data_IF_007417249729
#
_entry.id   IF_007417249729
#
_cell.length_a   1.000
_cell.length_b   1.000
_cell.length_c   1.000
_cell.angle_alpha   90.00
_cell.angle_beta   90.00
_cell.angle_gamma   90.00
#
_symmetry.space_group_name_H-M   'P 1'
#
loop_
_entity.id
_entity.type
_entity.pdbx_description
1 polymer ?
#
# COMPACT_ATOMS: atom_id res chain seq x y z
N UNK A 1 -17.83 24.67 20.27
CA UNK A 1 -17.38 25.66 19.70
C UNK A 1 -15.46 25.07 20.66
N UNK A 2 -14.46 25.95 19.53
CA UNK A 2 -12.90 25.62 20.14
C UNK A 2 -12.43 26.85 19.95
N UNK A 3 -12.22 27.43 21.23
CA UNK A 3 -11.46 28.25 21.95
C UNK A 3 -9.71 28.23 21.70
N UNK A 4 -9.07 29.34 21.01
CA UNK A 4 -7.61 29.48 21.52
C UNK A 4 -6.79 30.99 21.51
N UNK A 5 -5.87 30.72 22.12
CA UNK A 5 -4.60 31.50 22.07
C UNK A 5 -3.35 31.04 21.59
N UNK A 6 -2.60 31.34 20.28
CA UNK A 6 -1.73 31.38 19.89
C UNK A 6 -0.05 31.77 20.57
N UNK A 7 0.58 31.87 19.85
CA UNK A 7 1.87 32.04 20.71
C UNK A 7 1.66 34.16 20.67
N UNK A 8 1.48 34.31 19.55
CA UNK A 8 1.49 35.81 20.23
C UNK A 8 0.36 36.52 20.72
N UNK A 9 -0.12 35.54 21.53
CA UNK A 9 -1.45 35.75 22.38
C UNK A 9 -3.03 36.62 21.70
N UNK A 10 -2.70 35.96 20.19
CA UNK A 10 -4.38 36.07 19.52
C UNK A 10 -4.92 35.16 20.28
N UNK A 11 -6.07 35.83 20.46
CA UNK A 11 -7.43 34.52 20.88
C UNK A 11 -8.20 34.36 19.19
N UNK A 12 -9.06 33.31 19.14
CA UNK A 12 -9.73 32.57 17.95
C UNK A 12 -11.08 31.80 18.56
N UNK A 13 -12.07 31.85 17.53
CA UNK A 13 -12.75 30.68 18.06
C UNK A 13 -13.75 30.62 16.37
N UNK A 14 -13.73 28.57 16.64
CA UNK A 14 -13.80 28.06 16.08
C UNK A 14 -15.32 27.21 15.79
N UNK A 15 -15.89 27.22 14.78
CA UNK A 15 -16.86 25.98 15.00
C UNK A 15 -16.63 24.50 14.41
N UNK A 16 -16.11 23.38 15.16
CA UNK A 16 -16.06 22.51 14.38
C UNK A 16 -16.78 21.44 13.63
N UNK A 17 -17.82 22.04 13.83
CA UNK A 17 -18.94 21.38 12.83
C UNK A 17 -18.80 21.91 11.39
N UNK A 18 -18.30 22.91 11.48
CA UNK A 18 -18.03 23.32 10.06
C UNK A 18 -16.51 22.92 9.36
N UNK A 19 -16.07 22.47 10.15
CA UNK A 19 -14.45 22.06 10.11
C UNK A 19 -13.32 23.34 9.53
N UNK A 20 -13.64 24.31 10.35
CA UNK A 20 -12.83 25.40 10.55
C UNK A 20 -11.50 25.34 11.44
N UNK A 21 -11.45 24.38 11.61
CA UNK A 21 -9.98 23.54 12.11
C UNK A 21 -9.75 22.01 12.30
N UNK A 22 -8.37 22.12 12.21
CA UNK A 22 -7.76 20.40 11.64
C UNK A 22 -6.88 20.28 12.62
N UNK A 23 -7.33 18.88 13.17
CA UNK A 23 -6.67 17.91 14.38
C UNK A 23 -4.73 18.16 14.27
N UNK A 24 -3.91 17.93 14.89
CA UNK A 24 -2.62 17.22 14.45
C UNK A 24 -2.95 16.09 13.92
N UNK A 25 -2.54 15.71 12.67
CA UNK A 25 -2.14 14.08 12.37
C UNK A 25 -2.00 13.23 12.81
N UNK A 26 -1.36 13.07 14.18
CA UNK A 26 -0.98 12.03 15.07
C UNK A 26 -2.47 11.68 16.08
N UNK A 27 -3.00 12.66 15.89
CA UNK A 27 -4.47 12.37 16.83
C UNK A 27 -5.81 12.11 16.06
N UNK A 28 -5.79 12.80 15.10
CA UNK A 28 -6.59 12.30 14.37
C UNK A 28 -6.54 10.66 13.41
N UNK A 29 -4.95 10.68 13.59
CA UNK A 29 -4.73 9.00 13.11
C UNK A 29 -5.34 7.85 13.61
N UNK A 30 -5.33 8.67 15.17
CA UNK A 30 -5.93 7.46 16.36
C UNK A 30 -6.74 7.63 16.47
N UNK A 31 -7.57 9.12 16.26
CA UNK A 31 -9.45 8.92 16.29
C UNK A 31 -9.58 7.97 15.08
N UNK A 32 -9.73 8.28 13.67
CA UNK A 32 -9.79 7.65 12.72
C UNK A 32 -9.74 5.53 13.16
N UNK A 33 -8.67 5.65 13.84
CA UNK A 33 -9.19 3.98 14.25
C UNK A 33 -10.66 3.74 14.88
N UNK A 34 -10.45 4.29 15.77
CA UNK A 34 -12.22 4.40 16.58
C UNK A 34 -13.17 4.52 15.60
N UNK A 35 -12.89 5.56 14.39
CA UNK A 35 -14.29 6.51 14.06
C UNK A 35 -14.66 4.83 12.86
N UNK A 36 -13.95 4.57 12.20
CA UNK A 36 -13.45 3.13 11.26
C UNK A 36 -13.57 1.78 12.13
N UNK A 37 -13.52 2.04 12.88
CA UNK A 37 -13.34 0.42 13.49
C UNK A 37 -12.90 -0.52 12.98
N UNK A 38 -11.09 0.16 13.08
CA UNK A 38 -9.72 -0.45 12.35
C UNK A 38 -9.03 -1.49 13.02
N UNK A 39 -9.63 -2.98 13.20
CA UNK A 39 -8.73 -3.35 13.39
C UNK A 39 -7.46 -4.41 13.14
N UNK A 40 -6.62 -3.89 12.04
CA UNK A 40 -5.30 -3.83 11.18
C UNK A 40 -5.19 -2.62 10.26
N UNK A 41 -3.95 -2.11 10.93
CA UNK A 41 -3.27 -1.06 10.31
C UNK A 41 -2.10 -1.26 9.33
N UNK A 42 -1.80 -1.45 8.38
CA UNK A 42 -0.94 -1.74 7.92
C UNK A 42 -0.14 -0.14 7.67
N UNK A 43 1.48 0.24 7.94
CA UNK A 43 2.09 0.77 8.59
C UNK A 43 3.06 0.88 8.05
N UNK A 44 4.00 1.71 7.08
CA UNK A 44 4.96 1.59 6.92
C UNK A 44 5.81 1.67 7.95
N UNK A 45 7.46 1.35 7.20
CA UNK A 45 8.52 1.00 8.40
C UNK A 45 8.27 2.50 9.05
N UNK A 46 8.61 3.56 8.39
CA UNK A 46 8.91 4.76 9.49
C UNK A 46 8.08 5.24 10.58
N UNK A 47 6.50 4.95 9.92
CA UNK A 47 5.80 5.13 11.38
C UNK A 47 5.59 3.69 12.31
N UNK A 48 5.40 2.52 11.63
CA UNK A 48 5.31 1.38 12.20
C UNK A 48 6.59 0.36 13.02
N UNK A 49 7.81 1.00 13.21
CA UNK A 49 8.80 1.37 13.93
C UNK A 49 8.43 1.28 15.17
N UNK A 50 9.60 0.28 16.07
CA UNK A 50 9.63 0.50 17.86
C UNK A 50 9.73 2.52 18.14
N UNK A 51 8.47 3.02 18.73
CA UNK A 51 8.78 4.53 18.97
C UNK A 51 7.95 5.28 18.01
N UNK A 52 7.65 4.66 16.86
CA UNK A 52 7.23 5.64 16.03
C UNK A 52 5.45 5.88 16.17
N UNK A 53 5.25 6.81 14.81
CA UNK A 53 3.76 7.36 15.20
C UNK A 53 2.88 6.00 15.77
N UNK A 54 3.10 5.02 15.45
CA UNK A 54 1.84 4.02 15.23
C UNK A 54 1.81 4.13 16.39
N UNK A 55 2.99 3.80 17.61
CA UNK A 55 3.15 3.25 19.11
C UNK A 55 2.91 4.44 19.53
N UNK A 56 3.21 6.03 19.36
CA UNK A 56 2.38 7.14 19.94
C UNK A 56 1.18 7.15 19.80
N UNK A 57 -0.02 7.23 18.71
CA UNK A 57 -1.22 6.50 18.42
C UNK A 57 -1.90 5.51 19.43
N UNK A 58 -1.00 4.66 19.76
CA UNK A 58 -2.12 3.58 20.80
C UNK A 58 -2.71 4.58 22.06
N UNK A 59 -2.20 5.13 22.79
CA UNK A 59 -2.45 5.39 24.28
C UNK A 59 -3.11 7.19 24.00
N UNK A 60 -2.95 7.13 22.55
CA UNK A 60 -4.30 8.71 22.32
C UNK A 60 -5.93 8.00 21.88
N UNK A 61 -5.57 6.42 20.77
CA UNK A 61 -6.69 5.71 21.17
C UNK A 61 -7.29 5.49 22.41
N UNK A 62 -6.89 4.90 23.01
CA UNK A 62 -6.67 3.84 24.57
C UNK A 62 -7.51 5.36 25.35
N UNK A 63 -7.06 6.86 25.51
CA UNK A 63 -7.64 7.72 26.06
C UNK A 63 -9.08 8.34 25.19
N UNK A 64 -9.08 8.12 24.17
CA UNK A 64 -10.38 8.23 23.38
C UNK A 64 -11.39 7.44 23.61
N UNK A 65 -11.04 6.55 24.21
CA UNK A 65 -11.89 5.08 24.62
C UNK A 65 -12.37 3.89 23.43
N UNK A 66 -10.88 4.07 22.62
CA UNK A 66 -11.43 2.72 21.64
C UNK A 66 -9.84 1.63 21.58
N UNK A 67 -10.09 0.38 21.11
CA UNK A 67 -9.33 -0.25 20.97
C UNK A 67 -8.16 0.24 20.04
N UNK A 68 -7.13 -0.27 20.02
CA UNK A 68 -6.15 0.27 18.72
C UNK A 68 -6.15 -0.89 18.20
N UNK A 69 -5.47 -0.93 16.83
CA UNK A 69 -5.70 -2.28 15.68
C UNK A 69 -4.05 -3.12 16.16
N UNK A 70 -4.18 -3.96 15.42
CA UNK A 70 -3.33 -5.12 15.12
C UNK A 70 -2.64 -4.17 14.13
N UNK A 71 -0.94 -3.97 14.16
CA UNK A 71 0.23 -3.89 13.14
C UNK A 71 0.63 -4.65 12.45
N UNK A 72 0.70 -4.09 11.01
CA UNK A 72 1.15 -4.91 10.08
C UNK A 72 2.11 -3.55 9.33
N UNK A 73 3.61 -3.92 9.83
CA UNK A 73 4.62 -2.95 9.06
C UNK A 73 5.19 -3.88 8.08
N UNK A 74 5.25 -2.53 6.69
CA UNK A 74 5.98 -3.36 5.48
C UNK A 74 6.99 -2.44 5.37
N UNK A 75 7.76 -2.73 3.98
CA UNK A 75 8.76 -1.72 3.64
C UNK A 75 8.34 -1.31 2.55
N UNK A 76 9.63 -0.30 2.49
CA UNK A 76 9.68 0.43 0.98
C UNK A 76 8.96 0.07 -0.65
N UNK A 77 8.40 1.02 -1.28
CA UNK A 77 8.32 0.16 -2.28
C UNK A 77 9.70 1.78 -2.78
N UNK A 78 10.60 1.39 -3.37
CA UNK A 78 11.42 1.73 -4.16
C UNK A 78 11.32 1.50 -6.20
N UNK A 79 11.93 2.17 -6.71
CA UNK A 79 12.44 2.43 -8.11
C UNK A 79 13.81 2.15 -7.96
N UNK A 80 13.65 1.25 -8.85
CA UNK A 80 14.99 -0.02 -9.43
C UNK A 80 16.16 1.07 -9.37
N UNK A 81 17.36 1.31 -8.81
CA UNK A 81 18.65 1.89 -9.01
C UNK A 81 18.22 3.37 -8.35
N UNK A 82 17.07 3.88 -8.20
CA UNK A 82 16.89 5.53 -7.65
C UNK A 82 16.73 5.32 -6.59
N UNK A 83 16.25 4.13 -5.46
CA UNK A 83 16.57 4.14 -4.10
C UNK A 83 14.54 4.64 -3.79
N UNK A 84 14.40 4.74 -2.39
CA UNK A 84 13.25 5.24 -1.97
C UNK A 84 12.78 6.26 -2.72
N UNK A 85 11.40 6.10 -2.67
CA UNK A 85 10.35 7.41 -3.50
C UNK A 85 10.20 7.95 -2.53
N UNK A 86 10.82 9.83 -2.85
CA UNK A 86 10.29 10.84 -2.16
C UNK A 86 9.92 12.10 -2.77
N UNK A 87 9.39 12.95 -2.52
CA UNK A 87 7.60 13.72 -3.96
C UNK A 87 8.71 14.91 -3.39
N UNK A 88 9.79 15.08 -2.22
CA UNK A 88 10.55 16.05 -1.74
C UNK A 88 11.99 16.15 -3.06
N UNK A 89 12.14 14.69 -3.74
CA UNK A 89 13.38 14.72 -4.33
C UNK A 89 12.74 14.91 -6.00
N UNK A 90 11.83 14.64 -6.06
CA UNK A 90 10.96 14.72 -7.64
C UNK A 90 11.22 13.46 -7.88
N UNK A 91 11.95 12.09 -7.17
CA UNK A 91 11.78 10.31 -7.69
C UNK A 91 10.30 9.88 -7.01
N UNK A 92 9.63 9.72 -7.48
CA UNK A 92 8.47 9.18 -7.24
C UNK A 92 8.15 9.07 -8.75
N UNK A 93 6.48 7.39 -8.57
CA UNK A 93 6.00 7.31 -9.46
C UNK A 93 4.29 7.00 -8.52
N UNK A 94 3.46 8.26 -8.92
CA UNK A 94 1.99 8.28 -8.40
C UNK A 94 1.27 6.57 -8.85
N UNK A 95 0.40 6.20 -8.28
CA UNK A 95 -0.55 5.05 -8.24
C UNK A 95 -0.75 5.20 -9.84
N UNK A 96 -1.77 6.58 -10.29
CA UNK A 96 -1.85 6.35 -11.63
C UNK A 96 -1.01 6.84 -12.60
N UNK A 97 -0.08 6.92 -12.54
CA UNK A 97 1.25 7.00 -13.60
C UNK A 97 1.57 5.50 -13.84
N UNK A 98 1.65 4.57 -12.56
CA UNK A 98 2.35 3.23 -12.84
C UNK A 98 1.23 2.40 -13.31
N UNK A 99 -0.08 3.18 -13.08
CA UNK A 99 -1.03 2.33 -13.79
C UNK A 99 -0.95 2.41 -15.10
N UNK A 100 -0.45 3.66 -15.66
CA UNK A 100 -0.63 4.34 -17.31
C UNK A 100 0.86 2.88 -18.26
N UNK A 101 1.79 2.69 -16.98
CA UNK A 101 2.39 1.53 -17.52
C UNK A 101 2.50 0.41 -17.37
N UNK A 102 1.51 0.01 -16.69
CA UNK A 102 1.25 -1.55 -16.51
C UNK A 102 -0.81 -1.67 -15.92
N UNK A 103 -0.55 -2.72 -16.46
CA UNK A 103 -1.68 -3.32 -15.91
C UNK A 103 -2.28 -3.51 -14.66
N UNK A 104 -3.26 -3.61 -13.91
CA UNK A 104 -3.77 -3.03 -12.36
C UNK A 104 -3.24 -4.59 -11.70
N UNK A 105 -3.55 -5.54 -12.48
CA UNK A 105 -3.15 -6.73 -12.28
C UNK A 105 -1.94 -7.00 -11.69
N UNK A 106 -1.03 -6.48 -12.87
CA UNK A 106 0.36 -6.91 -12.88
C UNK A 106 0.74 -6.20 -11.13
N UNK A 107 0.20 -4.75 -11.39
CA UNK A 107 0.87 -3.81 -10.58
C UNK A 107 0.17 -4.42 -8.57
N UNK A 108 -0.64 -4.99 -8.85
CA UNK A 108 -1.36 -5.63 -7.80
C UNK A 108 -0.76 -6.95 -7.15
N UNK A 109 0.31 -7.78 -8.14
CA UNK A 109 0.41 -8.98 -8.45
C UNK A 109 2.05 -8.63 -7.73
N UNK A 110 2.87 -7.63 -8.36
CA UNK A 110 4.61 -7.26 -7.48
C UNK A 110 4.16 -6.80 -5.58
N UNK A 111 3.21 -6.70 -5.68
CA UNK A 111 2.76 -6.02 -4.40
C UNK A 111 2.23 -7.08 -3.58
N UNK A 112 1.30 -8.03 -3.80
CA UNK A 112 1.24 -9.02 -3.41
C UNK A 112 1.83 -10.47 -2.61
N UNK A 113 2.91 -10.31 -3.80
CA UNK A 113 3.84 -11.12 -4.28
C UNK A 113 4.81 -11.33 -3.35
N UNK A 114 5.18 -9.77 -2.93
CA UNK A 114 6.10 -9.65 -2.13
C UNK A 114 6.43 -9.75 -0.98
N UNK A 115 7.55 -10.14 0.26
CA UNK A 115 7.24 -10.70 1.54
C UNK A 115 7.57 -9.17 2.15
N UNK A 116 6.42 -8.95 3.45
CA UNK A 116 6.14 -7.32 4.00
C UNK A 116 7.61 -6.60 4.42
N UNK A 117 8.54 -7.61 5.26
CA UNK A 117 9.68 -7.22 5.07
C UNK A 117 10.79 -6.98 4.27
N UNK A 118 10.39 -7.03 3.31
CA UNK A 118 11.73 -6.47 2.09
C UNK A 118 10.95 -5.83 0.89
N UNK A 119 11.97 -4.48 0.98
CA UNK A 119 11.78 -3.40 0.11
C UNK A 119 11.28 -4.00 -1.35
N UNK A 120 10.41 -3.61 -2.01
CA UNK A 120 9.61 -3.73 -3.17
C UNK A 120 10.77 -2.91 -4.64
N UNK A 121 11.32 -3.76 -4.97
CA UNK A 121 11.99 -2.70 -6.38
C UNK A 121 10.98 -2.95 -7.28
N UNK A 122 10.38 -1.59 -7.87
CA UNK A 122 9.63 -1.32 -8.63
C UNK A 122 10.40 -0.49 -10.11
N UNK A 123 10.59 -1.99 -11.05
CA UNK A 123 11.49 -1.73 -11.80
C UNK A 123 10.59 -1.34 -13.49
N UNK A 124 10.89 -0.03 -14.19
CA UNK A 124 9.93 0.05 -15.31
C UNK A 124 10.62 -0.41 -16.55
N UNK A 125 11.41 -1.33 -16.79
CA UNK A 125 12.30 -1.61 -17.96
C UNK A 125 11.85 -3.40 -17.89
N UNK A 126 12.57 -4.17 -18.50
CA UNK A 126 12.37 -5.52 -18.76
C UNK A 126 11.71 -6.11 -17.65
N UNK A 127 12.17 -6.49 -16.78
CA UNK A 127 11.78 -6.81 -15.62
C UNK A 127 10.38 -7.00 -15.11
N UNK A 128 9.57 -5.88 -15.72
CA UNK A 128 8.22 -5.52 -15.65
C UNK A 128 7.15 -6.87 -16.67
N UNK A 129 8.11 -6.71 -17.66
CA UNK A 129 7.51 -7.76 -18.70
C UNK A 129 7.97 -9.23 -18.09
N UNK A 130 9.09 -9.58 -17.92
CA UNK A 130 9.52 -10.82 -16.83
C UNK A 130 8.41 -11.60 -15.71
N UNK A 131 7.80 -10.14 -14.99
CA UNK A 131 6.65 -9.97 -14.28
C UNK A 131 5.41 -10.37 -14.87
N UNK A 132 4.76 -10.00 -15.95
CA UNK A 132 3.65 -9.99 -17.10
C UNK A 132 4.01 -11.69 -17.00
N UNK A 133 4.66 -11.95 -17.69
CA UNK A 133 5.06 -13.78 -18.44
C UNK A 133 4.76 -14.48 -17.27
N UNK A 134 5.44 -14.24 -16.00
CA UNK A 134 5.22 -15.10 -14.86
C UNK A 134 4.07 -14.83 -14.76
N UNK A 135 3.41 -14.02 -14.24
CA UNK A 135 1.78 -13.66 -13.84
C UNK A 135 1.33 -14.57 -14.79
N UNK A 136 1.20 -14.66 -16.25
CA UNK A 136 0.21 -15.03 -17.10
C UNK A 136 0.28 -16.64 -17.07
N UNK A 137 1.72 -17.40 -16.51
CA UNK A 137 2.02 -18.63 -16.73
C UNK A 137 1.56 -19.16 -15.52
N UNK A 138 1.31 -18.67 -14.31
CA UNK A 138 0.68 -19.45 -13.33
C UNK A 138 -0.66 -18.78 -13.43
N UNK A 139 -0.97 -17.80 -13.75
CA UNK A 139 -2.72 -17.45 -13.81
C UNK A 139 -3.42 -18.71 -14.87
N UNK A 140 -2.44 -19.10 -16.03
CA UNK A 140 -2.88 -20.62 -16.72
C UNK A 140 -2.71 -21.49 -16.14
N UNK A 141 -1.75 -21.97 -15.04
CA UNK A 141 -1.56 -23.31 -14.68
C UNK A 141 -2.45 -23.23 -13.14
N UNK A 142 -3.04 -22.07 -12.61
CA UNK A 142 -4.22 -22.21 -12.11
C UNK A 142 -5.57 -23.02 -12.44
N UNK A 143 -5.68 -22.20 -13.86
CA UNK A 143 -6.91 -22.72 -14.25
C UNK A 143 -7.05 -24.18 -14.79
N UNK A 144 -5.58 -24.64 -14.96
CA UNK A 144 -5.54 -25.78 -15.73
C UNK A 144 -5.45 -26.91 -14.60
N UNK A 145 -4.79 -27.04 -13.35
CA UNK A 145 -4.80 -27.59 -12.72
C UNK A 145 -3.43 -28.39 -12.75
N UNK A 146 -2.79 -28.23 -13.56
CA UNK A 146 -1.59 -29.21 -13.54
C UNK A 146 -0.33 -28.72 -12.77
N UNK A 147 -0.07 -29.17 -11.88
CA UNK A 147 0.93 -29.22 -10.98
C UNK A 147 2.02 -30.47 -10.26
N UNK A 148 2.73 -30.64 -10.68
CA UNK A 148 3.98 -31.54 -9.98
C UNK A 148 3.98 -31.33 -8.16
N UNK A 149 4.35 -32.28 -7.50
CA UNK A 149 4.33 -32.10 -6.05
C UNK A 149 5.39 -31.16 -5.50
N UNK A 150 6.14 -31.07 -6.35
CA UNK A 150 7.61 -30.10 -5.63
C UNK A 150 7.18 -28.81 -5.87
N UNK A 151 6.14 -28.66 -6.71
CA UNK A 151 5.90 -26.67 -7.37
C UNK A 151 4.88 -26.66 -6.46
N UNK A 152 4.57 -27.74 -6.13
CA UNK A 152 2.27 -27.57 -5.01
C UNK A 152 3.02 -26.11 -4.18
N UNK A 153 3.79 -26.59 -3.24
CA UNK A 153 4.06 -25.40 -1.77
C UNK A 153 4.37 -24.02 -2.68
N UNK A 154 5.29 -23.73 -3.77
CA UNK A 154 5.24 -22.34 -3.92
C UNK A 154 4.18 -21.94 -5.36
N UNK A 155 3.21 -22.78 -5.87
CA UNK A 155 1.72 -22.27 -6.43
C UNK A 155 1.12 -21.72 -5.25
N UNK A 156 1.40 -22.44 -3.88
CA UNK A 156 0.21 -22.64 -3.45
C UNK A 156 0.24 -20.61 -2.57
N UNK A 157 1.65 -20.11 -2.08
CA UNK A 157 1.75 -18.93 -2.11
C UNK A 157 1.22 -18.13 -3.18
N UNK A 158 1.56 -18.47 -4.30
CA UNK A 158 1.55 -17.72 -5.31
C UNK A 158 0.39 -18.15 -5.73
N UNK A 159 -0.94 -18.92 -5.49
CA UNK A 159 -2.20 -18.82 -6.02
C UNK A 159 -2.85 -17.35 -4.98
N UNK A 160 -2.34 -17.59 -3.95
CA UNK A 160 -2.98 -16.04 -3.19
C UNK A 160 -2.89 -14.36 -3.63
N UNK A 161 -1.90 -14.66 -3.93
CA UNK A 161 -1.30 -13.14 -4.33
C UNK A 161 -1.68 -12.93 -5.68
N UNK A 162 -1.85 -14.40 -7.20
CA UNK A 162 -2.89 -14.10 -8.43
C UNK A 162 -4.35 -13.91 -7.70
N UNK A 163 -5.05 -14.38 -7.05
CA UNK A 163 -6.46 -14.23 -6.65
C UNK A 163 -6.66 -12.91 -5.56
N UNK A 164 -6.11 -12.68 -5.31
CA UNK A 164 -5.34 -10.62 -4.87
C UNK A 164 -5.22 -9.60 -5.74
N UNK A 165 -4.22 -10.27 -6.76
CA UNK A 165 -4.32 -9.36 -8.04
C UNK A 165 -5.60 -9.03 -8.84
N UNK A 166 -6.62 -9.93 -9.28
CA UNK A 166 -7.56 -9.72 -9.71
C UNK A 166 -8.37 -8.67 -9.36
N UNK A 167 -8.50 -8.19 -10.79
CA UNK A 167 -9.35 -6.94 -9.87
C UNK A 167 -10.67 -7.08 -11.47
N UNK A 168 -11.17 -8.03 -12.16
CA UNK A 168 -11.97 -8.00 -12.86
C UNK A 168 -12.80 -9.41 -12.39
N UNK A 169 -13.55 -10.15 -11.57
CA UNK A 169 -13.81 -11.42 -11.60
C UNK A 169 -14.23 -11.91 -12.52
N UNK A 170 -14.38 -11.47 -13.85
CA UNK A 170 -14.74 -12.52 -14.77
C UNK A 170 -14.46 -12.40 -16.32
N UNK A 171 -13.18 -11.65 -16.60
CA UNK A 171 -12.69 -11.38 -17.42
C UNK A 171 -12.06 -12.36 -18.32
N UNK A 172 -12.13 -12.93 -19.32
CA UNK A 172 -11.45 -13.48 -20.20
C UNK A 172 -9.99 -13.26 -20.30
N UNK A 173 -9.29 -14.32 -20.30
CA UNK A 173 -7.86 -14.11 -20.17
C UNK A 173 -7.14 -12.92 -20.84
N UNK A 174 -6.25 -12.19 -20.30
CA UNK A 174 -6.20 -11.08 -20.87
C UNK A 174 -4.71 -11.30 -21.00
N UNK A 175 -4.25 -11.68 -22.37
CA UNK A 175 -3.01 -11.60 -22.81
C UNK A 175 -2.17 -10.55 -22.61
N UNK A 176 -0.94 -10.28 -21.92
CA UNK A 176 0.13 -9.20 -21.99
C UNK A 176 0.88 -9.48 -22.28
N UNK A 177 0.84 -9.75 -23.60
CA UNK A 177 1.58 -10.22 -24.92
C UNK A 177 1.73 -8.50 -25.75
N UNK A 178 1.25 -7.65 -25.37
CA UNK A 178 0.77 -6.34 -26.39
C UNK A 178 1.47 -5.26 -25.54
N UNK A 179 2.32 -5.86 -24.30
CA UNK A 179 2.96 -4.78 -23.43
C UNK A 179 4.06 -3.65 -24.21
N UNK A 180 3.65 -2.69 -24.53
CA UNK A 180 4.93 -1.78 -25.26
C UNK A 180 5.42 -1.09 -24.44
N UNK A 181 6.79 -1.05 -24.06
CA UNK A 181 7.38 0.17 -23.54
C UNK A 181 7.50 1.31 -23.99
N UNK A 182 7.27 2.19 -22.84
CA UNK A 182 7.26 3.93 -23.74
C UNK A 182 8.62 4.01 -24.13
N UNK A 183 8.78 4.40 -25.67
CA UNK A 183 9.62 5.14 -26.26
C UNK A 183 10.41 6.35 -25.53
N UNK A 184 11.44 6.07 -25.14
CA UNK A 184 11.95 7.42 -24.60
C UNK A 184 12.49 8.29 -25.51
#
# INVERSE_FOLDING_TARGET
FVSWVDEDGVTGTADIRKADGKMPWRIDWAARWIIHQVTCEPAGKDHGAAGGSFDTGIPICEVLGGTPPEKIVYEWIQLKGMGPMSSSSGVTIGPMEALSLVPPEILRYVIARSKIGRHIEFDTGSALFEMADEYERLLSRVETGEVSKRMQTRINTRKGAIRLSQVVRNSDPVSYTHLTLPTR
#
